data_IF_019608948156
#
_entry.id   IF_019608948156
#
_cell.length_a   1.000
_cell.length_b   1.000
_cell.length_c   1.000
_cell.angle_alpha   90.00
_cell.angle_beta   90.00
_cell.angle_gamma   90.00
#
_symmetry.space_group_name_H-M   'P 1'
#
loop_
_entity.id
_entity.type
_entity.pdbx_description
1 polymer ?
#
# COMPACT_ATOMS: atom_id res chain seq x y z
N UNK A 1 -66.98 19.16 -49.14
CA UNK A 1 -66.23 18.39 -49.92
C UNK A 1 -65.29 18.18 -49.63
N UNK A 2 -64.98 17.11 -48.72
CA UNK A 2 -63.84 16.49 -47.98
C UNK A 2 -62.55 15.53 -49.16
N UNK A 3 -61.50 16.25 -49.00
CA UNK A 3 -60.50 15.30 -49.64
C UNK A 3 -59.69 15.42 -50.81
N UNK A 4 -59.30 16.49 -51.53
CA UNK A 4 -58.96 16.97 -52.42
C UNK A 4 -57.57 16.41 -52.21
N UNK A 5 -57.22 15.39 -52.39
CA UNK A 5 -55.80 14.56 -52.86
C UNK A 5 -54.58 15.49 -53.48
N UNK A 6 -53.74 15.54 -53.22
CA UNK A 6 -53.40 16.82 -54.22
C UNK A 6 -52.03 15.13 -54.74
N UNK A 7 -52.14 14.98 -55.68
CA UNK A 7 -51.20 14.31 -56.18
C UNK A 7 -50.15 14.76 -56.76
N UNK A 8 -48.76 15.23 -56.60
CA UNK A 8 -47.52 15.51 -56.78
C UNK A 8 -46.47 14.76 -56.97
N UNK A 9 -47.26 13.73 -57.40
CA UNK A 9 -46.14 12.54 -58.36
C UNK A 9 -44.86 12.93 -59.09
N UNK A 10 -45.52 14.06 -59.74
CA UNK A 10 -44.87 14.62 -61.42
C UNK A 10 -44.17 16.34 -60.82
N UNK A 11 -45.42 16.58 -59.96
CA UNK A 11 -44.31 17.87 -59.31
C UNK A 11 -43.08 18.63 -58.28
N UNK A 12 -42.31 19.37 -58.88
CA UNK A 12 -41.54 19.67 -58.32
C UNK A 12 -41.87 20.81 -57.19
N UNK A 13 -42.51 20.29 -55.72
CA UNK A 13 -43.20 21.23 -54.99
C UNK A 13 -41.49 21.99 -53.90
N UNK A 14 -41.59 23.08 -54.17
CA UNK A 14 -40.85 23.57 -53.38
C UNK A 14 -41.75 24.23 -52.21
N UNK A 15 -40.97 23.57 -51.01
CA UNK A 15 -41.33 23.52 -49.54
C UNK A 15 -41.02 24.87 -49.36
N UNK A 16 -41.62 25.90 -48.22
CA UNK A 16 -40.68 26.85 -47.46
C UNK A 16 -39.93 26.69 -46.42
N UNK A 17 -39.27 27.10 -45.88
CA UNK A 17 -37.77 26.60 -45.84
C UNK A 17 -38.05 26.29 -44.23
N UNK A 18 -39.39 26.06 -43.86
CA UNK A 18 -39.21 26.33 -42.34
C UNK A 18 -40.20 24.72 -42.45
N UNK A 19 -40.93 24.09 -43.51
CA UNK A 19 -41.43 23.17 -43.56
C UNK A 19 -40.79 22.00 -43.12
N UNK A 20 -40.34 20.74 -42.00
CA UNK A 20 -40.29 19.92 -42.13
C UNK A 20 -41.17 18.63 -42.61
N UNK A 21 -40.39 18.08 -43.29
CA UNK A 21 -41.42 16.55 -43.77
C UNK A 21 -40.75 15.57 -42.54
N UNK A 22 -41.66 14.29 -43.21
CA UNK A 22 -41.62 13.09 -41.82
C UNK A 22 -40.86 12.35 -42.47
N UNK A 23 -40.64 12.43 -44.34
CA UNK A 23 -39.16 11.45 -44.48
C UNK A 23 -37.85 11.84 -44.92
N UNK A 24 -37.09 11.12 -45.02
CA UNK A 24 -35.83 11.44 -45.28
C UNK A 24 -34.93 12.02 -44.07
N UNK A 25 -33.55 12.38 -44.69
CA UNK A 25 -32.55 12.92 -43.66
C UNK A 25 -32.57 14.42 -43.89
N UNK A 26 -32.87 15.09 -42.82
CA UNK A 26 -33.16 16.65 -42.67
C UNK A 26 -32.02 17.46 -41.97
N UNK A 27 -31.25 18.22 -42.31
CA UNK A 27 -30.32 19.34 -41.59
C UNK A 27 -31.48 20.27 -41.17
N UNK A 28 -31.79 20.75 -39.79
CA UNK A 28 -32.28 21.83 -39.57
C UNK A 28 -31.35 22.51 -38.69
N UNK A 29 -31.15 24.00 -39.23
CA UNK A 29 -30.17 24.79 -39.10
C UNK A 29 -31.50 26.19 -38.67
N UNK A 30 -30.40 26.82 -37.65
CA UNK A 30 -30.33 28.01 -37.04
C UNK A 30 -33.05 27.58 -36.11
N UNK A 31 -32.64 26.08 -35.37
CA UNK A 31 -33.47 25.85 -35.01
C UNK A 31 -33.47 25.99 -33.44
N UNK A 32 -34.70 26.26 -32.73
CA UNK A 32 -34.93 25.50 -31.87
C UNK A 32 -35.75 24.22 -31.72
N UNK A 33 -35.57 23.18 -30.97
CA UNK A 33 -35.89 22.24 -30.51
C UNK A 33 -36.52 21.81 -29.32
N UNK A 34 -37.86 22.26 -28.78
CA UNK A 34 -38.09 21.65 -27.43
C UNK A 34 -37.34 20.49 -26.92
N UNK A 35 -36.94 19.98 -25.31
CA UNK A 35 -36.10 18.67 -25.47
C UNK A 35 -37.62 18.05 -25.00
N UNK A 36 -38.88 18.32 -25.07
CA UNK A 36 -40.23 17.34 -24.86
C UNK A 36 -40.10 17.00 -26.28
N UNK A 37 -40.21 17.70 -27.18
CA UNK A 37 -40.00 17.54 -28.63
C UNK A 37 -39.14 16.56 -29.45
N UNK A 38 -38.11 15.65 -28.65
CA UNK A 38 -36.79 14.80 -28.77
C UNK A 38 -37.50 13.32 -28.25
N UNK A 39 -37.58 12.60 -29.53
CA UNK A 39 -37.95 11.44 -28.88
C UNK A 39 -36.84 10.66 -29.35
N UNK A 40 -36.29 9.40 -28.51
CA UNK A 40 -35.71 8.33 -28.83
C UNK A 40 -33.87 8.50 -27.92
N UNK A 41 -32.99 8.00 -28.19
CA UNK A 41 -31.09 8.37 -28.21
C UNK A 41 -31.08 9.95 -28.90
N UNK A 42 -30.71 10.78 -28.01
CA UNK A 42 -29.86 11.87 -28.92
C UNK A 42 -28.43 11.83 -28.56
N UNK A 43 -27.97 11.46 -29.76
CA UNK A 43 -26.46 11.31 -30.21
C UNK A 43 -26.10 12.55 -30.42
N UNK A 44 -25.53 13.40 -29.29
CA UNK A 44 -24.26 15.21 -29.81
C UNK A 44 -23.31 14.15 -30.42
N UNK A 45 -22.40 14.92 -31.38
CA UNK A 45 -21.59 15.12 -32.07
C UNK A 45 -19.88 15.08 -31.32
N UNK A 46 -19.28 14.15 -31.32
CA UNK A 46 -17.83 14.49 -30.74
C UNK A 46 -17.53 15.82 -30.50
N UNK A 47 -17.21 16.15 -29.24
CA UNK A 47 -16.52 17.62 -28.85
C UNK A 47 -17.93 18.34 -28.43
N UNK A 48 -18.71 18.03 -28.82
CA UNK A 48 -20.16 18.99 -29.27
C UNK A 48 -20.65 18.83 -27.33
N UNK A 49 -20.47 18.40 -26.46
CA UNK A 49 -20.88 18.34 -25.23
C UNK A 49 -19.69 18.77 -24.25
N UNK A 50 -19.82 20.39 -24.14
CA UNK A 50 -18.69 20.82 -23.44
C UNK A 50 -18.80 20.96 -22.17
N UNK A 51 -18.00 21.81 -21.05
CA UNK A 51 -18.33 21.51 -19.77
C UNK A 51 -19.31 22.40 -19.00
N UNK A 52 -19.58 23.40 -20.07
CA UNK A 52 -20.54 24.39 -19.89
C UNK A 52 -22.45 24.01 -20.24
N UNK A 53 -22.13 22.79 -20.48
CA UNK A 53 -23.05 21.85 -21.10
C UNK A 53 -23.96 20.91 -20.32
N UNK A 54 -23.13 20.84 -18.99
CA UNK A 54 -23.06 19.73 -18.07
C UNK A 54 -23.42 20.51 -16.96
N UNK A 55 -24.29 20.48 -16.22
CA UNK A 55 -24.85 21.36 -15.12
C UNK A 55 -24.22 20.81 -13.78
N UNK A 56 -23.38 21.23 -12.96
CA UNK A 56 -23.20 21.09 -11.84
C UNK A 56 -23.47 20.30 -11.13
N UNK A 57 -23.26 18.61 -10.33
CA UNK A 57 -23.60 17.76 -9.56
C UNK A 57 -24.84 17.17 -10.55
N UNK A 58 -24.66 17.19 -11.76
CA UNK A 58 -25.61 16.37 -12.31
C UNK A 58 -25.20 15.03 -12.57
N UNK A 59 -23.73 14.65 -13.09
CA UNK A 59 -23.24 13.14 -13.40
C UNK A 59 -23.09 12.42 -11.78
N UNK A 60 -24.12 11.71 -11.75
CA UNK A 60 -24.15 10.69 -10.81
C UNK A 60 -22.81 9.44 -11.00
N UNK A 61 -22.61 8.79 -9.82
CA UNK A 61 -21.44 8.08 -10.04
C UNK A 61 -21.81 6.68 -10.90
N UNK A 62 -23.48 6.66 -10.78
CA UNK A 62 -23.92 5.32 -11.73
C UNK A 62 -23.66 5.70 -13.20
N UNK A 63 -23.43 6.86 -13.79
CA UNK A 63 -23.09 7.32 -15.25
C UNK A 63 -21.31 7.36 -15.80
N UNK A 64 -20.95 7.33 -14.14
CA UNK A 64 -19.38 6.40 -15.18
C UNK A 64 -19.11 5.28 -14.96
N UNK A 65 -18.52 4.73 -15.97
CA UNK A 65 -18.31 3.32 -16.51
C UNK A 65 -17.08 2.71 -15.80
N UNK A 66 -16.75 3.77 -14.33
CA UNK A 66 -15.44 3.46 -13.48
C UNK A 66 -15.95 1.69 -13.35
N UNK A 67 -15.20 1.35 -12.81
CA UNK A 67 -14.92 -0.40 -12.18
C UNK A 67 -14.66 -0.30 -10.56
N UNK A 68 -14.79 -1.03 -9.80
CA UNK A 68 -14.54 -1.41 -8.44
C UNK A 68 -15.93 -0.54 -7.82
N UNK A 69 -15.92 -0.80 -6.00
CA UNK A 69 -16.35 -0.69 -5.43
C UNK A 69 -16.56 1.05 -5.11
N UNK A 70 -17.70 1.45 -5.34
CA UNK A 70 -18.09 3.00 -5.10
C UNK A 70 -18.42 3.27 -4.14
N UNK A 71 -18.04 3.64 -2.69
CA UNK A 71 -18.21 4.20 -1.70
C UNK A 71 -17.07 5.27 -0.79
N UNK A 72 -18.05 5.70 0.63
CA UNK A 72 -17.20 6.41 1.24
C UNK A 72 -15.42 6.22 1.33
N UNK A 73 -14.98 5.36 1.41
CA UNK A 73 -13.75 4.90 0.88
C UNK A 73 -12.70 5.05 0.10
N UNK A 74 -13.48 4.92 -1.15
CA UNK A 74 -12.44 4.93 -2.11
C UNK A 74 -12.46 5.92 -3.26
N UNK A 75 -11.53 6.09 -3.97
CA UNK A 75 -11.19 7.60 -5.39
C UNK A 75 -11.12 6.90 -6.19
N UNK A 76 -11.49 7.33 -7.56
CA UNK A 76 -11.64 7.24 -8.99
C UNK A 76 -9.78 7.81 -9.14
N UNK A 77 -9.45 6.58 -9.64
CA UNK A 77 -8.33 6.27 -10.32
C UNK A 77 -7.64 6.69 -11.57
N UNK A 78 -6.39 7.13 -11.80
CA UNK A 78 -6.46 7.01 -13.38
C UNK A 78 -6.46 6.45 -14.58
N UNK A 79 -6.62 4.79 -14.01
CA UNK A 79 -6.79 4.12 -14.71
C UNK A 79 -8.43 3.31 -14.70
N UNK A 80 -9.29 4.33 -14.29
CA UNK A 80 -10.70 4.30 -14.37
C UNK A 80 -11.31 3.14 -13.69
N UNK A 81 -10.46 2.88 -12.25
CA UNK A 81 -11.27 2.39 -10.80
C UNK A 81 -11.42 2.85 -9.91
N UNK A 82 -12.37 2.27 -9.01
CA UNK A 82 -12.50 2.77 -7.95
C UNK A 82 -11.81 2.25 -6.82
N UNK A 83 -10.86 2.86 -5.82
CA UNK A 83 -9.62 1.55 -5.09
C UNK A 83 -9.80 2.69 -3.81
N UNK A 84 -9.67 2.21 -2.74
CA UNK A 84 -8.58 2.08 -1.88
C UNK A 84 -8.04 3.29 -1.54
N UNK A 85 -7.60 4.17 -0.76
CA UNK A 85 -6.42 4.52 -0.09
C UNK A 85 -5.82 3.76 0.57
N UNK A 86 -4.95 3.33 0.44
CA UNK A 86 -3.87 2.34 1.11
C UNK A 86 -2.83 3.26 1.97
N UNK A 87 -3.30 4.13 3.14
CA UNK A 87 -2.43 5.16 4.06
C UNK A 87 -2.35 4.02 5.40
N UNK A 88 -1.20 4.70 6.03
CA UNK A 88 -0.78 4.66 7.12
C UNK A 88 0.13 2.91 6.94
N UNK A 89 0.39 2.49 8.35
CA UNK A 89 1.26 1.26 8.07
C UNK A 89 0.68 0.33 8.16
N UNK A 90 1.25 -0.44 6.52
CA UNK A 90 0.52 -1.63 6.36
C UNK A 90 1.20 -3.23 6.73
N UNK A 91 2.49 -3.10 7.26
CA UNK A 91 2.84 -4.21 7.94
C UNK A 91 3.64 -3.68 9.21
N UNK A 92 3.02 -4.47 9.93
CA UNK A 92 4.42 -4.27 11.22
C UNK A 92 3.83 -5.98 12.06
N UNK A 93 5.37 -6.06 12.80
CA UNK A 93 5.04 -7.64 13.69
C UNK A 93 6.29 -7.43 14.54
N UNK A 94 5.97 -7.66 15.54
CA UNK A 94 6.69 -7.94 16.74
C UNK A 94 7.75 -9.41 17.12
N UNK A 95 8.44 -9.76 17.77
CA UNK A 95 8.94 -10.56 18.47
C UNK A 95 10.14 -10.47 19.36
N UNK A 96 9.82 -11.38 20.31
CA UNK A 96 10.14 -11.43 21.67
C UNK A 96 11.11 -12.54 21.80
N UNK A 97 11.97 -12.50 22.97
CA UNK A 97 12.73 -14.03 23.84
C UNK A 97 11.78 -14.55 24.11
N UNK A 98 12.05 -15.86 24.72
CA UNK A 98 11.16 -16.46 25.29
C UNK A 98 11.04 -17.09 26.38
N UNK A 99 12.62 -17.31 26.26
CA UNK A 99 13.64 -17.53 27.33
C UNK A 99 15.07 -16.67 27.09
N UNK A 100 16.14 -17.03 28.46
CA UNK A 100 17.44 -16.20 27.95
C UNK A 100 18.24 -16.68 26.83
N UNK A 101 18.81 -15.91 26.13
CA UNK A 101 20.25 -16.17 25.39
C UNK A 101 21.23 -16.90 26.01
N UNK A 102 21.96 -18.04 26.37
CA UNK A 102 23.12 -18.33 26.94
C UNK A 102 24.94 -17.59 25.83
N UNK A 103 25.65 -17.89 26.63
CA UNK A 103 26.68 -17.80 25.50
C UNK A 103 26.81 -17.25 24.92
N UNK A 104 26.33 -15.52 24.81
CA UNK A 104 26.65 -14.30 24.22
C UNK A 104 28.38 -14.49 24.13
N UNK A 105 28.92 -14.36 23.35
CA UNK A 105 30.52 -14.30 23.46
C UNK A 105 31.16 -13.18 22.60
N UNK A 106 32.73 -12.69 22.65
CA UNK A 106 32.94 -11.45 21.87
C UNK A 106 33.08 -11.56 20.53
N UNK A 107 32.73 -12.73 20.13
CA UNK A 107 32.30 -13.02 18.50
C UNK A 107 30.25 -12.89 18.23
N UNK A 108 30.14 -12.28 17.51
CA UNK A 108 28.76 -12.34 16.86
C UNK A 108 28.09 -13.69 17.15
N UNK A 109 27.28 -13.68 18.18
CA UNK A 109 26.27 -14.40 18.42
C UNK A 109 24.81 -14.55 18.05
N UNK A 110 24.09 -14.70 17.09
CA UNK A 110 23.03 -14.91 16.61
C UNK A 110 22.00 -15.48 17.85
N UNK A 111 20.71 -14.33 17.30
CA UNK A 111 19.94 -14.63 18.09
C UNK A 111 18.78 -15.83 17.38
N UNK A 112 19.04 -16.83 17.34
CA UNK A 112 19.10 -17.83 16.40
C UNK A 112 18.22 -18.96 17.08
N UNK A 113 17.32 -18.44 18.40
CA UNK A 113 16.69 -19.53 18.98
C UNK A 113 16.21 -19.30 19.95
N UNK A 114 14.48 -19.48 20.47
CA UNK A 114 14.00 -19.07 21.89
C UNK A 114 13.26 -17.72 21.52
N UNK A 115 13.08 -17.45 20.20
CA UNK A 115 12.14 -16.31 19.76
C UNK A 115 10.66 -16.33 19.25
N UNK A 116 9.50 -15.80 19.48
CA UNK A 116 8.52 -15.80 19.46
C UNK A 116 7.87 -14.72 18.48
N UNK A 117 6.98 -14.69 18.07
CA UNK A 117 5.69 -13.35 17.75
C UNK A 117 5.37 -12.96 18.90
N UNK A 118 5.11 -11.57 18.90
CA UNK A 118 4.34 -11.23 20.08
C UNK A 118 3.06 -11.20 19.70
N UNK A 119 2.65 -12.28 20.27
CA UNK A 119 0.60 -12.83 19.73
C UNK A 119 -0.28 -12.12 21.28
N UNK A 120 0.63 -11.77 22.05
CA UNK A 120 -0.32 -11.49 23.48
C UNK A 120 -1.91 -10.87 23.49
N UNK A 121 -2.56 -10.56 24.18
CA UNK A 121 -4.02 -9.85 23.95
C UNK A 121 -3.74 -8.41 24.08
N UNK A 122 -4.00 -7.87 23.25
CA UNK A 122 -3.85 -5.95 23.25
C UNK A 122 -2.48 -5.80 22.00
N UNK A 123 -1.95 -6.90 21.77
CA UNK A 123 -0.47 -6.93 21.10
C UNK A 123 -1.17 -8.16 19.67
N UNK A 124 -0.30 -7.61 18.72
CA UNK A 124 -0.33 -8.33 17.31
C UNK A 124 0.28 -7.80 16.04
N UNK A 125 -0.05 -8.45 15.00
CA UNK A 125 0.58 -8.08 13.35
C UNK A 125 0.09 -6.80 13.29
N UNK A 126 0.17 -6.10 11.84
CA UNK A 126 -0.45 -5.66 10.99
C UNK A 126 -0.19 -6.14 9.95
N UNK A 127 -1.20 -6.37 9.01
CA UNK A 127 -0.67 -7.18 7.82
C UNK A 127 -0.07 -8.11 7.83
N UNK A 128 0.41 -9.09 6.52
CA UNK A 128 1.56 -10.10 6.61
C UNK A 128 2.63 -10.03 7.38
N UNK A 129 2.72 -11.40 7.78
CA UNK A 129 3.62 -10.96 9.01
C UNK A 129 5.41 -11.71 8.64
N UNK A 130 6.24 -11.36 9.48
CA UNK A 130 7.51 -11.46 8.83
C UNK A 130 7.76 -13.31 9.56
N UNK A 131 8.63 -13.46 8.89
CA UNK A 131 9.07 -15.28 8.69
C UNK A 131 10.13 -15.53 9.64
N UNK A 132 10.30 -16.08 10.66
CA UNK A 132 11.57 -16.82 11.71
C UNK A 132 12.51 -17.90 10.89
N UNK A 133 13.35 -18.05 10.87
CA UNK A 133 14.10 -19.46 10.73
C UNK A 133 14.97 -19.73 12.13
N UNK A 134 14.68 -20.49 12.85
CA UNK A 134 15.16 -21.18 13.99
C UNK A 134 16.55 -21.83 13.45
N UNK A 135 17.32 -21.35 14.23
CA UNK A 135 19.32 -22.36 13.95
C UNK A 135 19.76 -21.67 13.11
N UNK A 136 19.05 -20.80 12.02
CA UNK A 136 19.85 -19.71 11.19
C UNK A 136 19.82 -17.88 11.84
N UNK A 137 18.61 -17.83 12.40
CA UNK A 137 18.20 -16.73 13.05
C UNK A 137 17.91 -15.40 11.94
N UNK A 138 17.31 -15.76 10.94
CA UNK A 138 16.93 -15.25 9.69
C UNK A 138 15.17 -14.85 9.73
N UNK A 139 15.52 -13.36 9.83
CA UNK A 139 13.95 -12.86 9.19
C UNK A 139 13.96 -12.47 7.93
N UNK A 140 12.75 -12.73 7.70
CA UNK A 140 12.51 -13.11 5.87
C UNK A 140 11.19 -11.75 5.48
N UNK A 141 11.51 -10.74 4.94
CA UNK A 141 10.25 -9.95 5.14
C UNK A 141 9.14 -10.53 4.20
N UNK A 142 7.61 -10.29 4.63
CA UNK A 142 6.94 -10.87 3.50
C UNK A 142 6.50 -10.21 2.58
N UNK A 143 6.93 -8.47 2.18
CA UNK A 143 6.66 -8.29 0.72
C UNK A 143 8.02 -7.48 0.38
N UNK A 144 8.27 -6.84 -0.88
CA UNK A 144 8.93 -5.61 -1.02
C UNK A 144 8.12 -4.58 -0.74
N UNK A 145 8.94 -3.59 -0.21
CA UNK A 145 9.43 -2.14 0.23
C UNK A 145 10.20 -1.45 1.30
N UNK A 146 10.12 -0.32 1.91
CA UNK A 146 11.30 0.25 2.58
C UNK A 146 10.23 -0.37 4.25
N UNK A 147 11.10 -0.70 5.36
CA UNK A 147 10.50 -1.24 6.60
C UNK A 147 11.89 -0.57 7.49
N UNK A 148 11.06 -0.31 8.44
CA UNK A 148 11.68 0.21 9.78
C UNK A 148 11.83 -0.90 10.99
N UNK A 149 13.09 -1.54 10.58
CA UNK A 149 13.73 -2.52 11.50
C UNK A 149 14.25 -2.06 12.55
N UNK A 150 13.76 -2.64 14.31
CA UNK A 150 14.30 -2.03 15.28
C UNK A 150 14.56 -3.40 16.21
N UNK A 151 15.45 -3.24 16.93
CA UNK A 151 16.10 -4.14 17.94
C UNK A 151 16.57 -3.57 19.11
N UNK A 152 15.84 -4.66 20.31
CA UNK A 152 16.41 -4.11 21.62
C UNK A 152 16.44 -5.49 22.34
N UNK A 153 17.97 -5.13 23.19
CA UNK A 153 18.02 -5.94 24.44
C UNK A 153 18.58 -5.52 25.78
N UNK A 154 17.81 -5.89 26.49
CA UNK A 154 18.91 -6.15 27.80
C UNK A 154 19.47 -7.22 28.23
N UNK A 155 20.42 -6.80 28.56
CA UNK A 155 21.57 -7.62 29.21
C UNK A 155 21.82 -7.57 31.06
N UNK A 156 21.59 -8.90 31.44
CA UNK A 156 21.98 -8.99 32.96
C UNK A 156 23.02 -9.92 33.37
N UNK A 157 24.53 -8.81 33.94
CA UNK A 157 25.86 -9.62 34.29
C UNK A 157 25.90 -9.30 35.74
N UNK A 158 26.86 -10.27 36.42
CA UNK A 158 26.74 -10.50 37.48
C UNK A 158 28.63 -9.75 37.91
N UNK A 159 29.16 -9.86 36.82
CA UNK A 159 30.33 -9.66 36.60
C UNK A 159 30.49 -8.07 35.80
N UNK A 160 31.66 -7.31 35.96
CA UNK A 160 31.99 -6.63 35.10
C UNK A 160 32.03 -6.66 33.25
N UNK A 161 31.80 -6.17 32.66
CA UNK A 161 32.13 -6.19 30.67
C UNK A 161 32.70 -5.25 30.35
N UNK A 162 33.55 -5.13 29.19
CA UNK A 162 34.02 -4.14 28.51
C UNK A 162 32.88 -3.09 27.42
N UNK A 163 32.30 -4.05 27.22
CA UNK A 163 30.75 -3.70 26.77
C UNK A 163 29.82 -5.02 26.83
N UNK A 164 28.66 -4.98 26.30
CA UNK A 164 27.38 -5.64 25.81
C UNK A 164 27.15 -5.02 24.49
N UNK A 165 26.48 -5.74 23.63
CA UNK A 165 26.27 -5.17 22.17
C UNK A 165 25.10 -6.03 21.61
N UNK A 166 24.47 -5.24 20.94
CA UNK A 166 23.49 -5.74 20.00
C UNK A 166 24.31 -5.36 18.64
N UNK A 167 23.70 -6.18 17.50
CA UNK A 167 23.86 -6.00 16.39
C UNK A 167 23.01 -6.65 15.10
N UNK A 168 22.86 -5.83 14.54
CA UNK A 168 21.68 -5.98 13.81
C UNK A 168 22.56 -6.03 12.19
N UNK A 169 22.83 -7.73 11.18
CA UNK A 169 23.13 -8.01 10.05
C UNK A 169 21.92 -7.89 9.05
N UNK A 170 22.67 -7.69 7.65
CA UNK A 170 21.87 -7.68 6.68
C UNK A 170 22.52 -9.00 5.62
N UNK A 171 22.12 -9.51 4.97
CA UNK A 171 21.96 -9.88 3.57
C UNK A 171 21.15 -9.64 2.44
N UNK A 172 21.93 -9.71 1.26
CA UNK A 172 21.00 -9.11 0.14
C UNK A 172 21.29 -10.25 -0.94
N UNK A 173 21.72 -11.23 -0.99
CA UNK A 173 22.30 -12.63 -1.54
C UNK A 173 21.47 -13.84 -1.30
N UNK A 174 21.13 -13.90 0.28
CA UNK A 174 20.76 -15.19 1.11
C UNK A 174 22.17 -15.64 1.30
N UNK A 175 23.31 -14.97 1.28
CA UNK A 175 24.36 -16.05 1.82
C UNK A 175 25.67 -15.43 2.07
N UNK A 176 25.91 -14.25 2.22
CA UNK A 176 26.83 -13.51 2.62
C UNK A 176 26.21 -12.02 3.75
N UNK A 177 26.47 -12.28 4.92
CA UNK A 177 25.70 -11.23 6.05
C UNK A 177 26.71 -10.01 6.41
N UNK A 178 26.30 -8.78 6.41
CA UNK A 178 27.01 -7.87 6.73
C UNK A 178 26.71 -6.96 8.03
N UNK A 179 27.43 -6.41 9.17
CA UNK A 179 27.18 -5.70 10.08
C UNK A 179 25.90 -4.34 9.43
N UNK A 180 24.61 -4.19 10.01
CA UNK A 180 24.25 -2.87 9.22
C UNK A 180 24.38 -2.00 10.40
N UNK A 181 23.77 -2.42 11.02
CA UNK A 181 24.15 -1.07 12.66
C UNK A 181 24.09 -1.82 13.70
N UNK A 182 25.37 -1.11 14.70
CA UNK A 182 25.26 -1.77 16.05
C UNK A 182 25.35 -0.85 16.90
N UNK A 183 25.16 -1.43 18.67
CA UNK A 183 25.39 -0.85 19.03
C UNK A 183 25.76 -1.53 20.75
N UNK A 184 26.55 -0.29 21.66
CA UNK A 184 27.09 -0.96 22.42
C UNK A 184 27.05 0.15 23.77
N UNK A 185 27.00 -1.29 24.98
CA UNK A 185 27.03 -0.35 26.69
C UNK A 185 27.72 -1.00 27.36
N UNK A 186 28.84 -0.29 28.18
CA UNK A 186 29.26 -0.85 29.40
C UNK A 186 28.33 -1.29 30.22
N UNK A 187 29.16 -2.29 30.73
CA UNK A 187 28.03 -2.95 32.43
C UNK A 187 29.03 -3.23 33.28
N UNK A 188 28.84 -2.84 34.59
CA UNK A 188 29.30 -2.85 35.97
C UNK A 188 28.91 -2.69 37.23
N UNK A 189 28.50 -3.95 37.50
CA UNK A 189 27.27 -4.73 38.64
C UNK A 189 28.57 -4.26 40.03
N UNK A 190 27.85 -3.21 40.79
CA UNK A 190 28.16 -3.12 41.94
C UNK A 190 28.76 -4.16 42.87
N UNK A 191 29.72 -5.11 43.61
CA UNK A 191 30.24 -5.73 44.74
C UNK A 191 28.97 -7.36 44.35
N UNK A 192 29.07 -7.85 43.21
CA UNK A 192 28.41 -9.33 43.24
C UNK A 192 26.91 -9.06 43.44
N UNK A 193 26.16 -7.86 43.28
CA UNK A 193 25.24 -7.85 42.67
C UNK A 193 25.17 -7.84 41.29
N UNK A 194 23.75 -8.07 40.61
CA UNK A 194 23.46 -8.34 38.85
C UNK A 194 23.40 -6.74 38.31
N UNK A 195 23.93 -6.25 37.01
CA UNK A 195 23.67 -4.92 36.91
C UNK A 195 22.78 -5.29 35.74
N UNK A 196 22.32 -4.66 34.77
CA UNK A 196 21.55 -4.40 33.48
C UNK A 196 22.21 -3.11 32.41
N UNK A 197 22.30 -3.65 31.41
CA UNK A 197 22.71 -3.12 29.95
C UNK A 197 21.68 -3.09 29.46
N UNK A 198 21.07 -2.10 28.92
CA UNK A 198 20.00 -2.02 27.42
C UNK A 198 20.80 -1.49 26.10
N UNK A 199 20.41 -2.31 25.14
CA UNK A 199 21.04 -1.66 23.68
C UNK A 199 20.33 -1.66 22.71
N UNK A 200 19.95 -0.80 22.28
CA UNK A 200 18.91 -0.72 20.59
C UNK A 200 19.98 -0.35 19.54
N UNK A 201 19.53 -1.13 18.33
CA UNK A 201 19.58 -0.88 16.99
C UNK A 201 18.61 -0.51 16.13
N UNK A 202 18.38 0.43 14.82
CA UNK A 202 17.59 0.50 14.21
C UNK A 202 18.02 1.23 12.93
N UNK A 203 17.41 0.34 11.92
CA UNK A 203 17.79 0.45 10.33
C UNK A 203 16.54 0.74 9.49
N UNK A 204 16.40 1.85 8.29
CA UNK A 204 15.47 1.49 7.51
C UNK A 204 16.10 0.66 6.27
N UNK A 205 15.23 -0.16 6.22
CA UNK A 205 15.58 -1.16 4.76
C UNK A 205 15.02 -1.41 3.51
N UNK A 206 15.26 -1.34 2.55
CA UNK A 206 15.04 -0.96 1.45
C UNK A 206 14.97 -3.00 0.67
N UNK A 207 13.68 -2.98 0.83
CA UNK A 207 13.83 -4.43 0.61
C UNK A 207 13.41 -5.19 -0.88
N UNK A 208 14.05 -5.42 -1.68
CA UNK A 208 13.73 -5.10 -3.35
C UNK A 208 13.35 -6.78 -3.80
N UNK A 209 14.28 -7.80 -3.03
CA UNK A 209 13.72 -8.90 -3.17
C UNK A 209 13.22 -10.10 -2.01
N UNK A 210 12.27 -10.16 -1.50
CA UNK A 210 12.46 -11.15 -0.39
C UNK A 210 13.09 -12.54 -0.06
N UNK A 211 13.45 -12.66 -1.18
CA UNK A 211 14.27 -14.10 -1.29
C UNK A 211 15.37 -13.71 -0.83
N UNK A 212 15.96 -12.69 -1.13
CA UNK A 212 17.38 -12.47 -1.05
C UNK A 212 17.97 -11.47 0.15
N UNK A 213 16.93 -10.55 0.59
CA UNK A 213 17.40 -9.43 1.23
C UNK A 213 16.80 -10.45 2.97
N UNK A 214 17.76 -10.53 3.73
CA UNK A 214 17.33 -11.05 5.28
C UNK A 214 17.65 -10.39 6.14
N UNK A 215 17.35 -10.55 7.36
CA UNK A 215 17.80 -9.46 8.30
C UNK A 215 18.21 -10.45 9.49
N UNK A 216 19.34 -10.34 10.78
CA UNK A 216 19.72 -11.07 11.95
C UNK A 216 20.43 -10.12 12.82
N UNK A 217 19.84 -10.94 14.17
CA UNK A 217 19.83 -9.74 15.17
C UNK A 217 21.16 -11.25 16.01
N UNK A 218 21.90 -10.10 16.43
CA UNK A 218 22.85 -10.91 17.52
C UNK A 218 23.53 -10.48 18.55
N UNK A 219 24.30 -10.91 19.90
CA UNK A 219 25.11 -10.39 21.10
C UNK A 219 26.53 -10.36 20.54
N UNK A 220 26.64 -9.79 20.94
CA UNK A 220 28.53 -9.30 21.41
C UNK A 220 28.51 -9.32 22.77
N UNK A 221 29.34 -9.91 23.46
CA UNK A 221 29.84 -9.59 25.15
C UNK A 221 31.30 -10.42 25.72
N UNK A 222 32.12 -9.92 25.98
CA UNK A 222 33.21 -10.14 25.99
C UNK A 222 33.40 -11.02 27.18
N UNK A 223 34.68 -11.60 27.73
CA UNK A 223 34.80 -11.97 28.86
C UNK A 223 34.78 -10.86 29.85
N UNK A 224 34.31 -11.06 31.08
CA UNK A 224 34.95 -10.25 32.52
C UNK A 224 36.00 -10.04 32.69
N UNK A 225 36.06 -8.54 32.93
CA UNK A 225 37.30 -8.18 33.25
C UNK A 225 37.71 -7.87 34.69
#
# INVERSE_FOLDING_TARGET
>A
PSGATLDASNATTTLPANVVTTDGTQILTNKSIAATQLTGTITPSDGTVTNAKIVDSTIELAKLSATGTKDATTFLRGDNTFAEVVSGLTVADQWRLTSDKANVDTSYTAFDSNLERVDTSGQGTIGSAMSFESGTGNFTFPATGIYLVKGEVTYQKDASRRYTGLIMKITTNNSSYSALCESYETINPPDGNSAYSYVSVSSLIDVTDTTNVKVQFGGSVPAAV
#
